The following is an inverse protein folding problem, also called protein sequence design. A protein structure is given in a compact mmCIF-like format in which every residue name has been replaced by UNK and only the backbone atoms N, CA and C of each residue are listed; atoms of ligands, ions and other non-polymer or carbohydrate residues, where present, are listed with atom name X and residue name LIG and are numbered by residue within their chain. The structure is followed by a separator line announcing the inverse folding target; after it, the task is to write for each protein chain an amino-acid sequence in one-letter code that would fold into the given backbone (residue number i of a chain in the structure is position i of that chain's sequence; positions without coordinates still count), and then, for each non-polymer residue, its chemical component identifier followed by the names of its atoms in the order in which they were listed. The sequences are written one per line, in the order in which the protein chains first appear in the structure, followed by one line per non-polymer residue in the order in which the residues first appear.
data_IF_603688927112
#
_entry.id   IF_603688927112
#
_cell.length_a   1.000
_cell.length_b   1.000
_cell.length_c   1.000
_cell.angle_alpha   90.00
_cell.angle_beta   90.00
_cell.angle_gamma   90.00
#
_symmetry.space_group_name_H-M   'P 1'
#
loop_
_entity.id
_entity.type
_entity.pdbx_description
1 polymer ?
#
# COMPACT_ATOMS: atom_id res chain seq x y z
N UNK A 1 -0.54 7.63 -14.21
CA UNK A 1 -0.95 6.16 -14.21
C UNK A 1 -0.35 5.65 -12.55
N UNK A 2 -1.07 4.59 -12.05
CA UNK A 2 -0.87 4.19 -10.79
C UNK A 2 0.72 3.85 -10.44
N UNK A 3 1.68 3.24 -11.43
CA UNK A 3 3.01 3.11 -11.30
C UNK A 3 3.87 4.58 -11.28
N UNK A 4 3.40 5.46 -11.19
CA UNK A 4 4.29 6.29 -11.19
C UNK A 4 3.29 7.30 -9.69
N UNK A 5 2.28 7.09 -9.27
CA UNK A 5 1.65 7.68 -7.80
C UNK A 5 2.61 6.75 -6.94
N UNK A 6 2.89 5.68 -7.41
CA UNK A 6 3.39 4.88 -6.25
C UNK A 6 4.84 5.05 -5.92
N UNK A 7 5.99 5.55 -6.59
CA UNK A 7 6.91 6.00 -6.76
C UNK A 7 7.58 7.46 -5.46
N UNK A 8 6.08 7.93 -5.49
CA UNK A 8 6.15 9.00 -4.48
C UNK A 8 5.86 8.20 -3.12
N UNK A 9 5.62 6.97 -2.74
CA UNK A 9 5.77 6.61 -1.72
C UNK A 9 6.80 6.11 -0.98
N UNK A 10 6.65 5.60 0.45
CA UNK A 10 8.09 5.18 0.78
C UNK A 10 7.82 3.39 0.25
N UNK A 11 9.31 2.96 -0.03
CA UNK A 11 9.08 1.82 -0.03
C UNK A 11 7.90 0.55 0.48
N UNK A 12 7.78 0.62 1.55
CA UNK A 12 6.81 -0.08 2.75
C UNK A 12 5.59 -0.09 1.98
N UNK A 13 4.91 1.30 2.09
CA UNK A 13 4.31 1.94 1.70
C UNK A 13 3.17 1.45 0.39
N UNK A 14 4.71 1.46 -0.41
CA UNK A 14 4.11 1.06 -2.13
C UNK A 14 3.86 -0.23 -2.60
N UNK A 15 4.74 -1.40 -1.57
CA UNK A 15 4.90 -2.98 -1.28
C UNK A 15 3.10 -3.07 -0.98
N UNK A 16 2.80 -2.48 0.27
CA UNK A 16 1.67 -2.91 0.86
C UNK A 16 0.43 -2.92 -0.08
N UNK A 17 0.23 -1.60 -0.58
CA UNK A 17 -0.85 -1.18 -1.85
C UNK A 17 -0.33 -2.43 -2.91
N UNK A 18 0.83 -2.48 -3.68
CA UNK A 18 0.43 -3.52 -4.62
C UNK A 18 0.37 -5.05 -3.63
N UNK A 19 0.62 -5.46 -2.69
CA UNK A 19 -0.20 -7.00 -2.66
C UNK A 19 -1.76 -6.77 -2.01
N UNK A 20 -1.45 -5.20 -1.34
CA UNK A 20 -3.56 -4.95 -1.13
C UNK A 20 -4.39 -5.39 -2.51
N UNK A 21 -3.55 -4.23 -3.77
CA UNK A 21 -4.87 -4.50 -4.61
C UNK A 21 -4.08 -4.97 -5.60
N UNK A 22 -3.21 -6.18 -5.44
CA UNK A 22 -2.28 -6.73 -6.55
C UNK A 22 -1.96 -6.59 -7.55
N UNK A 23 -1.46 -5.38 -7.28
CA UNK A 23 -0.73 -4.66 -8.54
C UNK A 23 0.91 -5.30 -8.64
N UNK A 24 1.23 -5.11 -10.19
CA UNK A 24 2.32 -5.57 -10.77
C UNK A 24 2.24 -7.14 -10.65
N UNK A 25 0.98 -7.89 -11.42
CA UNK A 25 0.74 -9.07 -11.01
C UNK A 25 1.38 -9.81 -9.71
N UNK A 26 1.07 -9.01 -9.21
CA UNK A 26 1.31 -9.76 -7.96
C UNK A 26 -0.24 -10.04 -7.11
N UNK A 27 -0.32 -11.22 -6.16
CA UNK A 27 -1.38 -12.01 -5.94
C UNK A 27 -1.83 -10.75 -4.97
N UNK A 28 -3.72 -10.69 -5.28
CA UNK A 28 -3.99 -10.03 -3.65
C UNK A 28 -3.75 -10.33 -2.58
N UNK A 29 -3.20 -9.93 -1.44
CA UNK A 29 -3.54 -9.96 -0.14
C UNK A 29 -3.99 -9.06 0.73
N UNK A 30 -4.40 -10.41 1.92
CA UNK A 30 -5.34 -9.49 2.91
C UNK A 30 -4.46 -8.73 4.28
N UNK A 31 -5.03 -7.71 4.53
CA UNK A 31 -4.55 -6.93 5.88
C UNK A 31 -3.19 -8.30 6.66
N UNK A 32 -4.10 -8.73 6.88
CA UNK A 32 -3.62 -9.39 7.78
C UNK A 32 -2.15 -10.43 7.14
N UNK A 33 -2.78 -10.95 5.88
CA UNK A 33 -1.30 -11.37 5.18
C UNK A 33 -0.10 -10.77 4.94
N UNK A 34 -0.07 -9.50 4.74
CA UNK A 34 0.59 -8.42 5.13
C UNK A 34 1.01 -8.27 5.84
N UNK A 35 0.68 -7.92 7.34
CA UNK A 35 1.20 -8.01 8.41
C UNK A 35 1.80 -8.81 8.96
N UNK A 36 1.40 -10.37 8.52
CA UNK A 36 2.54 -11.36 8.96
C UNK A 36 3.90 -11.06 8.07
N UNK A 37 4.08 -10.86 6.89
CA UNK A 37 5.08 -10.99 6.20
C UNK A 37 5.92 -9.48 7.19
N UNK A 38 5.26 -8.63 7.52
CA UNK A 38 6.21 -7.49 7.77
C UNK A 38 6.22 -7.88 9.66
N UNK A 39 5.51 -8.84 9.86
CA UNK A 39 5.46 -8.77 11.71
C UNK A 39 4.74 -7.79 12.51
N UNK A 40 4.22 -7.43 11.77
CA UNK A 40 2.93 -6.16 12.09
C UNK A 40 1.64 -6.57 12.18
N UNK A 41 1.02 -5.78 13.25
CA UNK A 41 -0.65 -6.30 13.29
C UNK A 41 -1.86 -5.94 12.53
N UNK A 42 -2.87 -6.62 11.92
CA UNK A 42 -3.39 -6.33 10.83
C UNK A 42 -3.70 -4.62 10.87
N UNK A 43 -3.83 -3.94 12.34
CA UNK A 43 -4.37 -2.55 12.15
C UNK A 43 -2.91 -1.93 11.80
N UNK A 44 -1.70 -2.02 12.15
CA UNK A 44 -0.60 -1.49 11.56
C UNK A 44 -0.39 -1.14 10.17
N UNK A 45 -1.27 -2.20 9.44
CA UNK A 45 -0.73 -2.68 7.96
C UNK A 45 -2.23 -1.58 7.84
N UNK A 46 -3.62 -1.49 8.26
CA UNK A 46 -4.72 -1.08 7.86
C UNK A 46 -3.94 0.85 8.00
N UNK A 47 -3.69 1.39 8.85
CA UNK A 47 -3.36 2.48 9.02
C UNK A 47 -1.97 3.32 7.85
N UNK A 48 -1.18 2.30 7.86
CA UNK A 48 -0.14 2.15 6.64
C UNK A 48 -0.67 2.24 5.38
N UNK A 49 -1.77 1.68 5.08
CA UNK A 49 -1.97 1.65 3.72
C UNK A 49 -2.89 3.06 3.99
N UNK A 50 -4.12 3.59 4.94
CA UNK A 50 -4.54 4.66 4.65
C UNK A 50 -3.41 5.99 4.29
N UNK A 51 -2.44 5.97 5.47
CA UNK A 51 -1.24 6.76 4.66
C UNK A 51 -1.05 6.63 3.05
N UNK A 52 -0.57 5.92 2.85
CA UNK A 52 -0.25 5.81 1.49
C UNK A 52 -1.26 6.03 0.43
N UNK A 53 -3.09 5.98 0.90
CA UNK A 53 -3.93 6.30 -0.23
C UNK A 53 -4.11 7.62 -0.09
N UNK A 54 -3.52 8.21 1.44
CA UNK A 54 -4.08 9.64 1.54
C UNK A 54 -2.97 10.62 0.73
N UNK A 55 -1.75 10.26 0.45
CA UNK A 55 -0.64 10.51 -0.21
C UNK A 55 -1.07 10.88 -1.95
N UNK A 56 -1.97 9.74 -2.13
CA UNK A 56 -2.00 9.19 -3.33
C UNK A 56 -2.69 10.58 -4.20
N UNK A 57 -3.66 10.38 -3.39
CA UNK A 57 -5.35 11.54 -3.40
C UNK A 57 -4.90 12.83 -3.19
N UNK A 58 -3.71 13.09 -2.87
CA UNK A 58 -3.19 14.51 -2.48
C UNK A 58 -2.67 14.95 -4.01
N UNK A 59 -1.94 13.72 -4.67
CA UNK A 59 -1.28 13.78 -5.70
C UNK A 59 -2.37 14.23 -7.09
N UNK A 60 -3.59 13.50 -6.44
CA UNK A 60 -4.64 13.44 -7.72
C UNK A 60 -5.45 15.07 -7.97
N UNK A 61 -5.49 15.31 -6.66
CA UNK A 61 -6.22 16.51 -6.24
C UNK A 61 -5.45 17.74 -6.39
N UNK A 62 -5.58 18.47 -7.95
CA UNK A 62 -5.58 19.86 -7.98
C UNK A 62 -6.24 20.56 -8.11
#
# INVERSE_FOLDING_TARGET
EVRRLLETLTPMEARILRWRFGLDDQDELTLKQIGDKYNLSRERIRQLQEQALGKIRRQVQM
#
